data_IF_174880871790
#
_entry.id   IF_174880871790
#
_cell.length_a   1.000
_cell.length_b   1.000
_cell.length_c   1.000
_cell.angle_alpha   90.00
_cell.angle_beta   90.00
_cell.angle_gamma   90.00
#
_symmetry.space_group_name_H-M   'P 1'
#
loop_
_entity.id
_entity.type
_entity.pdbx_description
1 polymer ?
#
# COMPACT_ATOMS: atom_id res chain seq x y z
N UNK A 1 -15.35 -18.24 22.37
CA UNK A 1 -14.91 -18.16 21.31
C UNK A 1 -14.42 -19.67 20.95
N UNK A 2 -14.59 -19.85 20.00
CA UNK A 2 -14.31 -21.35 19.54
C UNK A 2 -12.97 -21.25 18.15
N UNK A 3 -11.78 -21.90 18.08
CA UNK A 3 -10.88 -22.11 16.99
C UNK A 3 -10.94 -23.54 16.25
N UNK A 4 -10.67 -23.43 15.26
CA UNK A 4 -9.92 -24.02 14.19
C UNK A 4 -8.53 -24.52 14.90
N UNK A 5 -8.77 -26.04 15.00
CA UNK A 5 -6.91 -26.59 15.01
C UNK A 5 -6.18 -26.28 13.93
N UNK A 6 -6.57 -26.67 13.01
CA UNK A 6 -6.54 -25.99 11.36
C UNK A 6 -6.30 -24.73 11.10
N UNK A 7 -5.21 -23.96 10.49
CA UNK A 7 -5.58 -23.09 9.49
C UNK A 7 -6.25 -23.29 8.21
N UNK A 8 -7.17 -22.63 7.88
CA UNK A 8 -8.23 -22.20 6.83
C UNK A 8 -7.35 -22.24 5.70
N UNK A 9 -6.21 -21.47 5.46
CA UNK A 9 -5.13 -20.39 4.25
C UNK A 9 -4.05 -20.03 4.76
N UNK A 10 -3.11 -20.26 4.00
CA UNK A 10 -1.72 -20.25 4.59
C UNK A 10 -1.09 -19.71 2.77
N UNK A 11 -0.47 -18.87 2.97
CA UNK A 11 0.27 -18.03 2.22
C UNK A 11 1.56 -17.77 2.65
N UNK A 12 2.77 -17.89 1.84
CA UNK A 12 4.39 -17.33 2.27
C UNK A 12 4.36 -15.89 2.44
N UNK A 13 5.10 -15.30 3.33
CA UNK A 13 5.78 -14.10 3.24
C UNK A 13 6.56 -13.95 2.33
N UNK A 14 7.14 -14.85 1.46
CA UNK A 14 7.96 -13.95 0.21
C UNK A 14 9.56 -13.78 1.25
N UNK A 15 10.03 -14.06 2.65
CA UNK A 15 11.16 -13.59 3.08
C UNK A 15 10.58 -11.63 3.58
N UNK A 16 9.39 -11.47 3.34
CA UNK A 16 9.23 -10.50 3.51
C UNK A 16 8.43 -10.24 4.88
N UNK A 17 9.29 -9.60 5.67
CA UNK A 17 8.54 -9.07 7.19
C UNK A 17 7.79 -8.16 6.94
N UNK A 18 6.16 -8.94 7.58
CA UNK A 18 5.23 -7.51 7.78
C UNK A 18 4.97 -7.40 9.17
N UNK A 19 4.57 -5.87 8.90
CA UNK A 19 5.02 -4.98 10.21
C UNK A 19 3.71 -4.24 10.66
N UNK A 20 2.28 -4.41 9.63
CA UNK A 20 0.79 -4.48 9.98
C UNK A 20 0.37 -4.82 9.41
N UNK A 21 -0.97 -5.49 10.33
CA UNK A 21 -2.08 -5.94 9.35
C UNK A 21 -3.64 -5.05 9.56
N UNK A 22 -3.97 -4.86 8.73
CA UNK A 22 -5.84 -4.35 8.64
C UNK A 22 -6.64 -5.20 7.82
N UNK A 23 -7.84 -4.60 7.79
CA UNK A 23 -9.04 -5.07 6.91
C UNK A 23 -10.00 -4.15 7.30
N UNK A 24 -11.01 -4.35 6.04
CA UNK A 24 -11.98 -3.26 5.71
C UNK A 24 -13.50 -3.98 6.62
N UNK A 25 -14.30 -3.57 6.00
CA UNK A 25 -15.69 -3.92 7.11
C UNK A 25 -16.11 -5.17 5.91
N UNK A 26 -15.78 -4.65 4.66
CA UNK A 26 -16.04 -6.30 3.56
C UNK A 26 -15.05 -7.15 3.76
N UNK A 27 -14.39 -7.41 4.80
CA UNK A 27 -13.33 -8.23 4.67
C UNK A 27 -12.51 -8.01 4.05
N UNK A 28 -11.88 -7.51 3.28
CA UNK A 28 -10.74 -7.35 2.56
C UNK A 28 -9.26 -7.36 3.71
N UNK A 29 -8.28 -7.92 3.31
CA UNK A 29 -7.12 -7.81 4.42
C UNK A 29 -5.93 -7.50 3.30
N UNK A 30 -5.46 -6.55 4.60
CA UNK A 30 -4.18 -5.83 4.02
C UNK A 30 -2.92 -6.02 4.93
N UNK A 31 -1.98 -5.91 4.35
CA UNK A 31 -0.28 -5.90 5.05
C UNK A 31 0.37 -5.02 4.60
N UNK A 32 1.36 -4.70 5.99
CA UNK A 32 2.22 -3.72 5.47
C UNK A 32 3.92 -4.64 5.70
N UNK A 33 4.58 -4.33 4.28
CA UNK A 33 5.56 -4.75 4.36
C UNK A 33 6.82 -4.21 4.95
N UNK A 34 8.04 -4.69 5.26
CA UNK A 34 9.31 -3.79 5.68
C UNK A 34 10.20 -3.65 4.19
N UNK A 35 9.71 -4.36 3.05
CA UNK A 35 10.11 -3.66 1.98
C UNK A 35 9.51 -2.47 1.31
N UNK A 36 8.86 -1.91 1.93
CA UNK A 36 8.14 -1.17 1.97
C UNK A 36 6.49 -0.96 1.04
N UNK A 37 5.96 -2.39 0.68
CA UNK A 37 4.92 -3.06 -0.19
C UNK A 37 3.83 -3.41 0.68
N UNK A 38 2.96 -2.67 -0.03
CA UNK A 38 1.44 -2.44 0.44
C UNK A 38 1.35 -4.03 -0.48
N UNK A 39 0.27 -5.04 0.57
CA UNK A 39 -0.40 -6.03 -0.03
C UNK A 39 -1.05 -6.77 0.71
N UNK A 40 -2.38 -7.23 -0.17
CA UNK A 40 -3.52 -7.18 -0.06
C UNK A 40 -3.28 -9.21 -0.19
N UNK A 41 -4.21 -9.29 1.02
CA UNK A 41 -4.78 -11.37 0.75
C UNK A 41 -5.73 -11.22 0.28
N UNK A 42 -6.36 -11.90 -0.93
CA UNK A 42 -7.46 -12.08 -1.54
C UNK A 42 -7.52 -13.88 -1.29
N UNK A 43 -8.68 -13.79 -0.75
CA UNK A 43 -9.15 -15.61 -0.46
C UNK A 43 -10.38 -15.70 -1.08
N UNK A 44 -10.94 -17.07 -1.26
CA UNK A 44 -12.00 -17.75 -1.86
C UNK A 44 -12.56 -18.92 -1.36
N UNK A 45 -13.84 -19.11 -1.17
CA UNK A 45 -13.90 -20.54 -0.45
C UNK A 45 -14.01 -21.95 -1.69
N UNK A 46 -13.91 -21.08 -3.10
CA UNK A 46 -13.64 -22.79 -3.58
C UNK A 46 -12.23 -22.67 -4.43
N UNK A 47 -11.29 -23.63 -4.98
CA UNK A 47 -10.74 -23.27 -5.99
C UNK A 47 -11.57 -23.51 -7.08
N UNK A 48 -10.81 -23.07 -8.08
CA UNK A 48 -11.28 -22.95 -9.33
C UNK A 48 -9.52 -23.80 -10.10
N UNK A 49 -9.90 -24.60 -11.18
CA UNK A 49 -9.13 -25.27 -11.91
C UNK A 49 -7.92 -24.03 -12.05
N UNK A 50 -8.17 -22.89 -12.41
CA UNK A 50 -7.17 -21.98 -12.57
C UNK A 50 -6.39 -20.99 -11.68
N UNK A 51 -7.55 -21.01 -10.51
CA UNK A 51 -7.87 -20.00 -9.46
C UNK A 51 -7.06 -20.70 -7.89
N UNK A 52 -6.15 -19.97 -7.23
CA UNK A 52 -5.46 -20.11 -6.06
C UNK A 52 -6.73 -20.04 -4.93
N UNK A 53 -6.89 -20.71 -4.09
CA UNK A 53 -8.12 -20.22 -2.83
C UNK A 53 -7.34 -18.71 -2.12
N UNK A 54 -6.12 -18.80 -1.91
CA UNK A 54 -5.81 -17.18 -1.29
C UNK A 54 -4.46 -17.21 -1.99
N UNK A 55 -4.58 -16.03 -2.15
CA UNK A 55 -3.00 -15.23 -2.91
C UNK A 55 -2.42 -13.69 -2.24
N UNK A 56 -1.44 -13.30 -2.47
CA UNK A 56 -0.84 -12.45 -2.34
C UNK A 56 -0.63 -11.32 -3.32
N UNK A 57 -1.31 -10.34 -2.96
CA UNK A 57 -1.18 -9.24 -4.06
C UNK A 57 -0.51 -7.91 -3.40
N UNK A 58 0.39 -7.78 -5.08
CA UNK A 58 1.13 -6.39 -4.68
C UNK A 58 0.84 -5.13 -4.90
N UNK A 59 0.58 -4.24 -4.53
CA UNK A 59 -0.48 -2.63 -4.84
C UNK A 59 0.55 -1.90 -4.91
N UNK A 60 1.96 -1.76 -4.56
CA UNK A 60 2.93 -1.11 -4.81
C UNK A 60 3.97 -1.20 -5.62
N UNK A 61 3.90 -2.32 -6.70
CA UNK A 61 4.32 -2.65 -7.42
C UNK A 61 3.36 -2.94 -8.81
N UNK A 62 2.53 -1.98 -9.56
CA UNK A 62 1.97 -2.21 -10.25
C UNK A 62 2.87 -2.90 -11.65
N UNK A 63 2.45 -3.26 -12.45
CA UNK A 63 3.26 -4.14 -13.57
C UNK A 63 3.34 -3.11 -14.64
N UNK A 64 3.95 -1.77 -14.72
CA UNK A 64 4.36 -0.46 -15.32
C UNK A 64 5.53 0.21 -14.77
N UNK A 65 6.35 -0.28 -13.57
CA UNK A 65 7.32 0.29 -13.18
C UNK A 65 8.46 0.28 -14.07
N UNK A 66 8.44 -0.25 -15.12
CA UNK A 66 9.33 0.38 -16.65
C UNK A 66 9.03 1.41 -16.92
N UNK A 67 8.12 1.99 -16.82
CA UNK A 67 7.66 2.97 -17.85
C UNK A 67 8.26 4.40 -16.92
N UNK A 68 8.74 4.14 -15.31
CA UNK A 68 9.10 5.52 -14.46
C UNK A 68 10.48 5.84 -14.81
N UNK A 69 10.94 6.74 -15.26
CA UNK A 69 12.20 7.61 -15.51
C UNK A 69 13.26 7.37 -14.30
N UNK A 70 14.33 6.63 -14.63
CA UNK A 70 15.42 6.37 -13.78
C UNK A 70 15.71 7.61 -12.72
N UNK A 71 15.42 8.82 -13.29
CA UNK A 71 15.35 9.93 -12.03
C UNK A 71 14.61 10.28 -11.19
N UNK A 72 13.99 9.55 -10.96
CA UNK A 72 12.44 8.95 -9.78
C UNK A 72 12.97 8.43 -9.05
N UNK A 73 13.74 6.97 -9.61
CA UNK A 73 13.67 5.70 -8.78
C UNK A 73 15.06 6.80 -7.71
N UNK A 74 15.39 7.48 -7.40
CA UNK A 74 16.71 8.03 -6.29
C UNK A 74 15.53 8.29 -5.47
N UNK A 75 14.54 8.48 -5.31
CA UNK A 75 13.58 8.69 -4.09
C UNK A 75 12.83 8.05 -3.43
N UNK A 76 13.04 6.53 -4.07
CA UNK A 76 12.25 5.78 -3.93
C UNK A 76 13.30 3.99 -3.80
N UNK A 77 14.53 4.54 -3.84
CA UNK A 77 15.58 3.37 -4.13
C UNK A 77 16.38 3.00 -2.96
N UNK A 78 15.58 3.25 -1.50
CA UNK A 78 16.06 3.38 -0.47
C UNK A 78 15.10 2.17 0.33
N UNK A 79 14.85 0.54 0.87
CA UNK A 79 13.22 0.50 1.83
C UNK A 79 13.01 1.27 2.78
N UNK A 80 12.12 1.61 2.05
CA UNK A 80 10.90 2.62 3.40
C UNK A 80 10.23 1.40 3.78
N UNK A 81 10.12 1.56 5.10
CA UNK A 81 8.86 0.42 5.65
C UNK A 81 7.49 0.99 5.32
N UNK A 82 6.52 0.32 5.36
CA UNK A 82 5.26 0.87 6.05
C UNK A 82 5.39 0.48 7.43
N UNK A 83 5.14 1.36 8.20
CA UNK A 83 4.63 0.99 9.86
C UNK A 83 3.58 1.28 10.33
N UNK A 84 2.26 2.04 8.99
CA UNK A 84 1.04 2.09 9.43
C UNK A 84 0.38 2.17 8.65
N UNK A 85 -0.89 1.23 8.50
CA UNK A 85 -1.85 1.55 7.61
C UNK A 85 -3.27 1.78 8.13
N UNK A 86 -4.44 2.59 7.78
CA UNK A 86 -5.48 3.25 8.35
C UNK A 86 -6.58 2.95 7.17
N UNK A 87 -7.50 2.31 7.51
CA UNK A 87 -8.92 2.51 6.84
C UNK A 87 -9.63 3.61 6.97
N UNK A 88 -10.85 4.06 5.74
CA UNK A 88 -11.77 5.30 6.03
C UNK A 88 -12.88 4.29 5.19
N UNK A 89 -13.68 2.87 5.49
CA UNK A 89 -14.35 2.51 5.47
C UNK A 89 -15.75 3.38 4.73
N UNK A 90 -15.97 4.41 5.03
CA UNK A 90 -16.45 5.32 4.83
C UNK A 90 -16.35 5.76 3.18
N UNK A 91 -15.44 6.37 2.75
CA UNK A 91 -14.81 6.82 1.22
C UNK A 91 -14.24 5.63 0.61
N UNK A 92 -14.04 4.15 1.63
CA UNK A 92 -13.15 3.35 0.67
C UNK A 92 -11.60 3.90 0.10
N UNK A 93 -11.03 4.29 1.27
CA UNK A 93 -9.81 4.87 1.36
C UNK A 93 -8.82 4.02 2.57
N UNK A 94 -8.13 3.43 1.56
CA UNK A 94 -6.78 2.88 2.46
C UNK A 94 -5.85 4.27 2.48
N UNK A 95 -5.10 4.28 3.78
CA UNK A 95 -3.85 5.37 3.83
C UNK A 95 -2.85 4.53 4.50
N UNK A 96 -1.61 4.92 3.93
CA UNK A 96 -0.62 4.00 4.38
C UNK A 96 0.46 5.27 5.01
N UNK A 97 1.34 5.18 6.01
CA UNK A 97 2.46 5.76 6.10
C UNK A 97 3.46 4.98 6.28
N UNK A 98 4.88 5.39 6.03
CA UNK A 98 5.93 5.02 5.88
C UNK A 98 6.67 5.09 6.74
N UNK A 99 7.98 4.82 7.16
CA UNK A 99 9.00 5.06 8.12
C UNK A 99 9.49 6.46 8.31
N UNK A 100 10.04 6.86 6.92
CA UNK A 100 10.26 8.46 6.29
C UNK A 100 9.11 9.36 6.47
N UNK A 101 7.75 8.98 6.38
CA UNK A 101 6.56 10.06 6.88
C UNK A 101 6.24 10.13 5.84
N UNK A 102 6.29 9.51 4.61
CA UNK A 102 5.59 9.48 3.53
C UNK A 102 4.02 8.55 3.54
N UNK A 103 3.18 9.72 3.17
CA UNK A 103 1.55 9.22 3.56
C UNK A 103 1.18 8.80 2.26
N UNK A 104 0.65 7.70 1.56
CA UNK A 104 0.60 7.35 0.64
C UNK A 104 -1.62 7.37 0.24
N UNK A 105 -2.22 7.58 -0.13
CA UNK A 105 -3.84 7.16 -0.25
C UNK A 105 -4.12 6.23 -1.41
N UNK A 106 -4.59 5.37 -1.16
CA UNK A 106 -5.31 4.36 -2.46
C UNK A 106 -6.54 4.39 -2.49
N UNK A 107 -7.33 4.61 -3.19
CA UNK A 107 -9.10 4.95 -3.30
C UNK A 107 -9.01 3.07 -3.56
N UNK A 108 -9.48 2.75 -3.25
CA UNK A 108 -10.20 0.97 -2.90
C UNK A 108 -11.22 0.61 -3.59
N UNK A 109 -11.20 -0.11 -4.77
CA UNK A 109 -12.35 -0.79 -5.45
C UNK A 109 -13.39 -1.74 -4.65
N UNK A 110 -14.47 -1.99 -5.43
CA UNK A 110 -15.09 -3.09 -4.30
C UNK A 110 -14.15 -4.28 -5.39
N UNK A 111 -13.72 -3.85 -6.77
CA UNK A 111 -13.20 -5.38 -6.56
C UNK A 111 -11.76 -6.00 -6.06
N UNK A 112 -11.32 -6.85 -5.84
CA UNK A 112 -10.45 -7.43 -4.95
C UNK A 112 -9.10 -7.45 -5.95
N UNK A 113 -7.70 -6.52 -5.43
CA UNK A 113 -7.15 -6.70 -6.51
C UNK A 113 -6.93 -5.03 -7.38
N UNK A 114 -7.83 -4.15 -7.07
CA UNK A 114 -8.08 -3.13 -7.76
C UNK A 114 -7.81 -2.08 -6.99
N UNK A 115 -6.99 -0.76 -6.85
CA UNK A 115 -6.93 0.09 -6.53
C UNK A 115 -6.25 1.32 -7.03
N UNK A 116 -6.76 2.21 -6.91
CA UNK A 116 -6.26 3.95 -7.51
C UNK A 116 -5.44 4.51 -6.16
N UNK A 117 -4.21 5.09 -7.00
CA UNK A 117 -3.10 5.50 -6.03
C UNK A 117 -2.56 6.85 -6.29
N UNK A 118 -2.75 7.61 -5.12
CA UNK A 118 -2.19 8.71 -4.74
C UNK A 118 -1.21 8.35 -3.90
N UNK A 119 0.28 9.52 -4.13
CA UNK A 119 1.27 9.67 -3.32
C UNK A 119 1.46 11.16 -2.79
N UNK A 120 1.11 11.71 -1.07
CA UNK A 120 1.33 12.38 -0.80
C UNK A 120 2.70 12.84 0.04
N UNK A 121 3.78 13.46 -0.29
CA UNK A 121 5.05 13.00 0.50
C UNK A 121 5.31 14.34 0.61
N UNK A 122 5.13 14.24 2.53
CA UNK A 122 5.19 14.94 3.73
C UNK A 122 6.99 15.04 3.80
N UNK A 123 8.19 16.36 3.59
CA UNK A 123 9.04 16.04 3.75
C UNK A 123 9.55 17.42 5.04
N UNK A 124 9.81 16.79 6.30
CA UNK A 124 10.32 18.03 7.05
C UNK A 124 11.09 18.38 7.11
N UNK A 125 11.28 19.20 6.46
CA UNK A 125 13.11 19.75 6.04
C UNK A 125 13.62 20.48 7.22
N UNK A 126 12.93 20.45 8.44
CA UNK A 126 13.42 21.10 9.64
C UNK A 126 13.70 20.25 10.95
N UNK A 127 14.90 20.43 10.86
CA UNK A 127 15.04 20.71 12.89
C UNK A 127 14.75 21.13 13.45
N UNK A 128 14.52 21.24 15.03
CA UNK A 128 13.17 22.28 15.85
C UNK A 128 12.99 24.04 15.44
N UNK A 129 13.50 23.52 14.57
CA UNK A 129 13.54 25.56 14.57
C UNK A 129 12.86 26.28 13.50
N UNK A 130 11.64 25.79 13.57
CA UNK A 130 10.92 26.84 12.55
C UNK A 130 10.49 27.05 11.49
N UNK A 131 10.84 25.98 10.72
CA UNK A 131 11.33 25.82 9.08
C UNK A 131 9.58 26.06 8.48
N UNK A 132 9.84 26.66 7.06
CA UNK A 132 8.68 26.71 6.37
C UNK A 132 8.51 25.07 5.59
N UNK A 133 6.91 24.84 6.07
CA UNK A 133 6.21 24.25 5.20
C UNK A 133 6.19 23.87 3.92
N UNK A 134 7.09 23.00 2.96
CA UNK A 134 6.69 22.77 1.40
C UNK A 134 5.58 22.17 0.81
N UNK A 135 5.02 22.37 0.85
CA UNK A 135 3.13 21.45 0.48
C UNK A 135 3.68 21.07 -1.27
N UNK A 136 3.77 19.62 -1.56
CA UNK A 136 4.23 19.11 -2.92
C UNK A 136 3.14 17.65 -2.83
N UNK A 137 2.31 17.67 -3.44
CA UNK A 137 1.06 16.56 -3.95
C UNK A 137 0.96 16.16 -5.04
N UNK A 138 1.86 14.83 -5.44
CA UNK A 138 2.21 14.21 -6.41
C UNK A 138 0.44 13.36 -6.60
N UNK A 139 0.14 13.86 -7.62
CA UNK A 139 -1.57 13.00 -8.34
C UNK A 139 -1.01 12.14 -9.05
N UNK A 140 -0.84 10.98 -9.14
CA UNK A 140 -0.74 9.82 -10.33
C UNK A 140 -2.16 9.83 -10.81
N UNK A 141 -2.94 10.38 -11.83
CA UNK A 141 -4.22 9.91 -12.45
C UNK A 141 -4.01 9.70 -13.89
N UNK A 142 -4.45 8.95 -14.27
CA UNK A 142 -4.52 8.24 -15.87
C UNK A 142 -3.27 8.03 -15.88
N UNK A 143 -2.17 7.58 -15.83
CA UNK A 143 -0.90 7.11 -16.06
C UNK A 143 0.30 9.04 -16.32
N UNK A 144 -0.50 9.83 -15.57
CA UNK A 144 0.40 11.02 -15.89
C UNK A 144 0.41 11.46 -14.37
N UNK A 145 1.64 12.33 -14.42
CA UNK A 145 1.37 13.10 -12.88
C UNK A 145 1.29 14.53 -13.00
N UNK A 146 0.62 14.59 -12.06
CA UNK A 146 0.42 16.06 -11.55
C UNK A 146 1.12 16.75 -10.71
N UNK A 147 2.23 17.77 -10.46
CA UNK A 147 2.34 18.64 -9.13
C UNK A 147 1.49 19.67 -9.31
N UNK A 148 0.92 19.87 -7.56
CA UNK A 148 0.68 21.04 -7.88
C UNK A 148 1.44 21.66 -6.25
N UNK A 149 2.01 23.07 -7.05
CA UNK A 149 2.99 23.55 -6.25
C UNK A 149 1.86 24.41 -5.24
N UNK A 150 1.39 24.57 -3.90
CA UNK A 150 0.31 25.80 -3.44
C UNK A 150 0.95 26.73 -3.12
#
# INVERSE_FOLDING_TARGET
MQLLPDPLYSIPTDNTYLLAVTATDTGRIFLAGKDGCLYEIAYQAEAGWFSQRCRKINHSKSSLSFLVPSVLQFTFSEDDPIVQIAIDNSRNILYTRSERGVLQVLGLSEVVGVTGRAVVKWRSDGGCDGGRWGLGVAVMQDGGWWAGLH
#
